data_IF_634539168320
#
_entry.id   IF_634539168320
#
_cell.length_a   1.000
_cell.length_b   1.000
_cell.length_c   1.000
_cell.angle_alpha   90.00
_cell.angle_beta   90.00
_cell.angle_gamma   90.00
#
_symmetry.space_group_name_H-M   'P 1'
#
loop_
_entity.id
_entity.type
_entity.pdbx_description
1 polymer ?
#
# COMPACT_ATOMS: atom_id res chain seq x y z
N UNK A 1 9.46 28.44 -7.04
CA UNK A 1 8.69 27.68 -7.87
C UNK A 1 8.94 25.98 -7.72
N UNK A 2 10.49 26.06 -8.72
CA UNK A 2 10.83 24.93 -8.15
C UNK A 2 11.37 23.86 -7.06
N UNK A 3 12.05 25.05 -6.31
CA UNK A 3 11.72 24.19 -4.75
C UNK A 3 10.13 23.64 -3.50
N UNK A 4 9.09 24.26 -4.21
CA UNK A 4 8.14 23.81 -4.04
C UNK A 4 8.10 22.20 -4.48
N UNK A 5 8.12 22.11 -5.84
CA UNK A 5 8.21 20.76 -6.49
C UNK A 5 8.99 19.75 -5.88
N UNK A 6 10.44 20.22 -5.83
CA UNK A 6 11.38 19.46 -5.33
C UNK A 6 10.76 18.75 -3.64
N UNK A 7 10.73 20.12 -2.86
CA UNK A 7 10.15 19.39 -1.62
C UNK A 7 8.37 18.70 -1.71
N UNK A 8 7.94 18.87 -2.65
CA UNK A 8 6.72 18.01 -2.71
C UNK A 8 7.19 16.64 -3.38
N UNK A 9 8.13 16.39 -3.99
CA UNK A 9 8.87 15.14 -4.67
C UNK A 9 9.87 14.46 -3.41
N UNK A 10 10.27 14.84 -2.28
CA UNK A 10 10.87 14.79 -1.10
C UNK A 10 9.91 14.28 0.12
N UNK A 11 8.47 14.86 0.16
CA UNK A 11 7.24 13.89 1.01
C UNK A 11 6.93 13.34 0.44
N UNK A 12 7.69 12.12 1.24
CA UNK A 12 7.24 10.65 1.02
C UNK A 12 6.38 10.31 2.03
N UNK A 13 5.19 10.85 2.55
CA UNK A 13 3.50 10.43 3.43
C UNK A 13 3.35 9.74 3.35
N UNK A 14 4.16 8.54 3.77
CA UNK A 14 3.41 6.89 4.02
C UNK A 14 2.01 6.70 4.10
N UNK A 15 1.82 8.06 5.13
CA UNK A 15 0.66 8.25 5.47
C UNK A 15 -0.79 7.77 4.06
N UNK A 16 -0.33 8.52 3.08
CA UNK A 16 -1.48 8.27 1.99
C UNK A 16 -1.51 6.85 1.38
N UNK A 17 -0.77 5.87 2.18
CA UNK A 17 -0.78 4.32 1.83
C UNK A 17 -1.59 3.73 2.36
N UNK A 18 -1.95 3.92 3.41
CA UNK A 18 -3.35 3.82 4.23
C UNK A 18 -4.34 3.61 3.97
N UNK A 19 -5.18 4.64 3.25
CA UNK A 19 -6.67 4.95 2.19
C UNK A 19 -6.33 4.22 1.35
N UNK A 20 -5.43 4.67 0.28
CA UNK A 20 -4.96 3.71 -0.91
C UNK A 20 -5.43 2.29 -0.61
N UNK A 21 -4.38 1.45 0.41
CA UNK A 21 -4.14 -0.06 0.51
C UNK A 21 -5.74 -0.29 0.62
N UNK A 22 -6.44 0.30 1.67
CA UNK A 22 -7.95 0.18 1.70
C UNK A 22 -9.11 0.44 0.59
N UNK A 23 -8.92 1.48 0.14
CA UNK A 23 -9.67 1.43 -1.41
C UNK A 23 -9.48 0.21 -2.24
N UNK A 24 -8.09 0.26 -2.77
CA UNK A 24 -8.28 -0.61 -3.33
C UNK A 24 -8.73 -1.92 -3.10
N UNK A 25 -8.33 -2.61 -1.57
CA UNK A 25 -8.49 -3.52 -1.17
C UNK A 25 -10.33 -4.10 -1.50
N UNK A 26 -10.54 -3.05 -0.72
CA UNK A 26 -12.24 -3.02 -0.88
C UNK A 26 -12.97 -3.08 -2.16
N UNK A 27 -13.03 -2.07 -3.25
CA UNK A 27 -13.19 -2.27 -4.44
C UNK A 27 -12.75 -3.37 -5.17
N UNK A 28 -11.63 -4.01 -4.57
CA UNK A 28 -11.69 -5.61 -5.37
C UNK A 28 -12.49 -6.79 -4.96
N UNK A 29 -12.79 -6.60 -3.87
CA UNK A 29 -13.73 -7.42 -2.98
C UNK A 29 -14.82 -7.13 -3.28
N UNK A 30 -15.24 -6.10 -3.27
CA UNK A 30 -16.42 -5.74 -3.87
C UNK A 30 -16.98 -6.05 -5.21
N UNK A 31 -16.27 -6.00 -5.77
CA UNK A 31 -16.28 -6.51 -7.38
C UNK A 31 -16.84 -7.82 -7.59
N UNK A 32 -15.88 -8.61 -6.70
CA UNK A 32 -16.85 -10.48 -6.98
C UNK A 32 -17.41 -10.64 -5.67
N UNK A 33 -18.13 -9.79 -4.67
CA UNK A 33 -18.98 -10.18 -3.72
C UNK A 33 -20.11 -9.35 -3.61
N UNK A 34 -21.27 -9.85 -3.81
CA UNK A 34 -22.38 -8.88 -3.02
C UNK A 34 -22.82 -8.71 -1.81
N UNK A 35 -22.23 -9.83 -0.73
CA UNK A 35 -22.12 -9.76 0.86
C UNK A 35 -21.38 -9.43 1.13
N UNK A 36 -21.81 -8.44 2.42
CA UNK A 36 -20.70 -7.23 2.78
C UNK A 36 -19.64 -7.85 4.03
N UNK A 37 -19.84 -9.23 4.52
CA UNK A 37 -19.38 -10.09 5.30
C UNK A 37 -18.33 -10.68 4.29
N UNK A 38 -18.19 -11.31 3.15
CA UNK A 38 -17.38 -11.81 2.48
C UNK A 38 -16.27 -10.75 1.73
N UNK A 39 -16.90 -9.58 1.41
CA UNK A 39 -16.37 -8.29 0.85
C UNK A 39 -15.49 -7.69 2.10
N UNK A 40 -15.36 -7.55 3.63
CA UNK A 40 -14.99 -6.98 4.22
C UNK A 40 -13.47 -8.00 4.55
N UNK A 41 -13.69 -9.69 4.36
CA UNK A 41 -12.65 -10.61 4.93
C UNK A 41 -11.95 -10.53 3.69
N UNK A 42 -12.28 -10.52 2.18
CA UNK A 42 -11.47 -10.89 1.26
C UNK A 42 -10.47 -9.68 1.22
N UNK A 43 -11.12 -8.36 1.82
CA UNK A 43 -10.11 -6.91 1.75
C UNK A 43 -9.44 -6.83 2.49
N UNK A 44 -9.55 -7.45 3.82
CA UNK A 44 -8.32 -7.70 5.22
C UNK A 44 -7.30 -8.36 4.20
N UNK A 45 -7.67 -9.73 3.43
CA UNK A 45 -6.57 -10.37 3.36
C UNK A 45 -5.49 -10.18 1.76
N UNK A 46 -6.36 -9.20 1.08
CA UNK A 46 -6.09 -8.60 0.32
C UNK A 46 -4.92 -7.63 0.10
N UNK A 47 -5.61 -6.48 1.49
CA UNK A 47 -4.59 -5.59 2.17
C UNK A 47 -3.40 -6.23 2.88
N UNK A 48 -3.43 -7.38 3.44
CA UNK A 48 -2.28 -8.00 3.87
C UNK A 48 -1.46 -8.69 2.93
N UNK A 49 -1.71 -9.04 1.81
CA UNK A 49 -0.67 -9.55 0.71
C UNK A 49 -0.07 -8.11 0.25
N UNK A 50 -1.01 -7.14 0.14
CA UNK A 50 -0.40 -5.89 -0.62
C UNK A 50 1.26 -5.07 0.24
N UNK A 51 0.53 -5.14 1.75
CA UNK A 51 1.91 -4.34 2.82
C UNK A 51 2.54 -6.02 2.69
N UNK A 52 2.37 -6.97 3.00
CA UNK A 52 3.43 -8.25 2.96
C UNK A 52 4.11 -7.95 2.15
N UNK A 53 3.97 -8.13 0.74
CA UNK A 53 4.78 -7.81 -0.53
C UNK A 53 5.42 -6.91 -0.39
N UNK A 54 4.69 -5.40 -0.03
CA UNK A 54 5.92 -4.14 0.01
C UNK A 54 6.86 -4.24 1.59
N UNK A 55 6.61 -4.76 2.08
CA UNK A 55 7.46 -5.02 3.43
C UNK A 55 8.56 -6.18 2.70
N UNK A 56 8.18 -7.29 2.35
CA UNK A 56 9.24 -8.08 1.21
C UNK A 56 10.69 -7.06 0.49
N UNK A 57 9.59 -6.37 -0.29
CA UNK A 57 10.58 -5.55 -1.21
C UNK A 57 11.64 -4.48 -0.55
N UNK A 58 10.93 -3.97 0.47
CA UNK A 58 11.58 -3.07 1.52
C UNK A 58 12.82 -3.73 2.51
N UNK A 59 12.89 -5.13 3.06
CA UNK A 59 13.35 -5.68 3.29
C UNK A 59 14.70 -6.12 2.77
N UNK A 60 14.15 -6.50 0.76
CA UNK A 60 14.94 -6.49 0.00
C UNK A 60 16.35 -5.49 -0.52
N UNK A 61 15.32 -4.21 -0.14
CA UNK A 61 15.71 -3.22 -0.48
C UNK A 61 17.52 -2.50 0.78
N UNK A 62 16.71 -2.89 1.82
CA UNK A 62 17.28 -2.79 2.85
C UNK A 62 18.80 -3.38 3.08
N UNK A 63 18.78 -4.53 2.99
CA UNK A 63 19.55 -5.73 2.65
C UNK A 63 21.17 -5.62 1.45
N UNK A 64 20.25 -5.05 0.87
CA UNK A 64 21.28 -4.62 -0.50
C UNK A 64 21.22 -3.16 -0.03
N UNK A 65 21.14 -2.38 0.32
CA UNK A 65 21.80 -0.87 0.92
C UNK A 65 22.94 -1.14 2.16
N UNK A 66 22.60 -2.20 2.59
CA UNK A 66 23.36 -2.26 4.29
C UNK A 66 24.76 -3.10 3.43
N UNK A 67 24.97 -3.56 2.47
CA UNK A 67 26.00 -4.13 1.89
C UNK A 67 26.68 -2.89 1.06
N UNK A 68 26.36 -1.78 0.70
CA UNK A 68 26.90 -0.94 -0.22
C UNK A 68 27.23 -0.62 1.04
#
# INVERSE_FOLDING_TARGET
MDHLVLAAIESHDIWYALPLVVAVSLVYSATRNEQVVPILTHAVRVGVWIVGFMAVVFVALLLISWRR
#
